data_IF_590256325187
#
_entry.id   IF_590256325187
#
_cell.length_a   1.000
_cell.length_b   1.000
_cell.length_c   1.000
_cell.angle_alpha   90.00
_cell.angle_beta   90.00
_cell.angle_gamma   90.00
#
_symmetry.space_group_name_H-M   'P 1'
#
loop_
_entity.id
_entity.type
_entity.pdbx_description
1 polymer ?
#
# COMPACT_ATOMS: atom_id res chain seq x y z
N UNK A 1 0.60 -7.32 21.12
CA UNK A 1 -0.25 -6.66 19.93
C UNK A 1 1.28 -5.70 19.39
N UNK A 2 1.82 -5.81 18.15
CA UNK A 2 2.65 -4.83 18.05
C UNK A 2 1.98 -3.62 17.32
N UNK A 3 3.45 -2.47 17.60
CA UNK A 3 2.68 -1.27 17.42
C UNK A 3 3.12 -0.99 16.01
N UNK A 4 2.15 -0.76 14.69
CA UNK A 4 2.25 -0.66 13.43
C UNK A 4 2.94 1.10 13.27
N UNK A 5 4.27 1.06 13.17
CA UNK A 5 5.21 2.88 13.02
C UNK A 5 4.48 2.87 11.67
N UNK A 6 3.96 2.26 10.56
CA UNK A 6 4.07 2.61 9.19
C UNK A 6 2.66 3.27 8.66
N UNK A 7 1.98 2.82 9.42
CA UNK A 7 0.51 3.74 9.89
C UNK A 7 0.45 5.08 9.99
N UNK A 8 1.49 5.68 10.44
CA UNK A 8 1.75 7.13 11.00
C UNK A 8 2.83 7.81 10.07
N UNK A 9 3.91 6.78 9.56
CA UNK A 9 5.20 7.25 9.68
C UNK A 9 5.49 6.67 7.71
N UNK A 10 4.86 6.68 6.72
CA UNK A 10 5.53 5.57 5.70
C UNK A 10 6.68 5.97 5.34
N UNK A 11 7.28 7.02 5.91
CA UNK A 11 9.00 7.20 5.16
C UNK A 11 10.13 6.96 6.34
N UNK A 12 9.22 6.04 7.49
CA UNK A 12 10.31 5.75 8.56
C UNK A 12 11.23 4.57 8.18
N UNK A 13 12.46 4.55 7.78
CA UNK A 13 13.16 3.72 7.30
C UNK A 13 13.71 2.70 8.01
N UNK A 14 13.92 2.77 9.46
CA UNK A 14 14.35 2.55 10.56
C UNK A 14 13.94 2.56 11.95
N UNK A 15 13.94 1.80 12.93
CA UNK A 15 13.29 1.77 14.17
C UNK A 15 14.11 0.79 14.83
N UNK A 16 14.03 0.86 16.10
CA UNK A 16 14.64 -0.54 17.39
C UNK A 16 13.17 -0.82 18.01
N UNK A 17 13.16 -1.71 18.45
CA UNK A 17 12.41 -2.64 18.96
C UNK A 17 12.87 -3.82 19.83
N UNK A 18 12.28 -4.27 20.27
CA UNK A 18 12.10 -5.66 21.30
C UNK A 18 11.65 -7.02 20.51
N UNK A 19 12.35 -8.43 20.55
CA UNK A 19 11.53 -9.42 19.93
C UNK A 19 10.68 -9.76 21.26
N UNK A 20 9.07 -9.66 20.95
CA UNK A 20 7.79 -10.49 21.79
C UNK A 20 7.58 -11.34 21.55
N UNK A 21 8.03 -12.18 20.54
CA UNK A 21 7.63 -13.61 20.59
C UNK A 21 8.30 -14.29 18.90
N UNK A 22 8.80 -15.61 19.21
CA UNK A 22 9.65 -16.49 18.53
C UNK A 22 8.55 -17.17 17.63
N UNK A 23 9.01 -17.78 16.44
CA UNK A 23 8.12 -18.67 15.78
C UNK A 23 9.45 -19.67 15.00
N UNK A 24 9.74 -20.60 15.86
CA UNK A 24 11.42 -21.59 15.53
C UNK A 24 10.66 -22.38 13.94
N UNK A 25 10.21 -22.59 14.08
CA UNK A 25 9.47 -23.83 12.53
C UNK A 25 9.60 -22.84 11.49
N UNK A 26 9.11 -21.60 11.49
CA UNK A 26 9.09 -20.80 10.71
C UNK A 26 9.90 -19.38 10.44
N UNK A 27 11.03 -19.59 11.01
CA UNK A 27 12.07 -18.57 11.65
C UNK A 27 11.47 -17.21 11.44
N UNK A 28 10.07 -17.01 12.23
CA UNK A 28 9.63 -15.69 12.05
C UNK A 28 9.94 -15.04 14.08
N UNK A 29 10.04 -13.78 13.98
CA UNK A 29 10.08 -13.05 15.08
C UNK A 29 9.14 -11.99 15.13
N UNK A 30 8.02 -12.12 15.88
CA UNK A 30 7.17 -10.80 16.03
C UNK A 30 8.20 -9.18 17.11
N UNK A 31 7.65 -8.50 16.57
CA UNK A 31 8.58 -7.34 17.28
C UNK A 31 7.36 -6.30 18.39
N UNK A 32 7.66 -5.92 19.42
CA UNK A 32 6.81 -4.59 20.15
C UNK A 32 6.21 -3.70 19.38
N UNK A 33 6.85 -3.57 18.08
CA UNK A 33 7.03 -2.30 17.14
C UNK A 33 7.28 -2.48 15.99
N UNK A 34 6.72 -1.97 14.90
CA UNK A 34 7.79 -2.28 13.71
C UNK A 34 7.16 -1.26 12.20
N UNK A 35 8.14 -0.94 11.68
CA UNK A 35 8.17 0.01 10.22
C UNK A 35 7.52 -1.03 9.17
N UNK A 36 8.01 -2.46 9.22
CA UNK A 36 7.64 -3.24 7.76
C UNK A 36 6.48 -3.33 7.42
N UNK A 37 5.86 -2.91 6.61
CA UNK A 37 4.15 -3.65 6.27
C UNK A 37 4.13 -4.91 6.09
N UNK A 38 2.96 -5.57 6.75
CA UNK A 38 3.36 -6.96 6.82
C UNK A 38 2.11 -7.83 5.22
N UNK A 39 1.74 -6.59 4.24
CA UNK A 39 1.28 -6.73 3.12
C UNK A 39 -0.07 -6.80 3.26
N UNK A 40 -0.69 -6.56 1.77
CA UNK A 40 -2.52 -6.09 2.96
C UNK A 40 -2.91 -5.41 1.50
N UNK A 41 -4.04 -5.42 1.05
CA UNK A 41 -4.94 -4.54 0.21
C UNK A 41 -4.52 -4.57 -1.16
N UNK A 42 -4.04 -5.45 -1.81
CA UNK A 42 -3.32 -5.57 -2.76
C UNK A 42 -1.85 -4.82 -2.94
N UNK A 43 -1.41 -4.49 -2.09
CA UNK A 43 0.25 -4.36 -1.74
C UNK A 43 1.21 -4.89 -1.24
N UNK A 44 2.17 -5.90 -1.88
CA UNK A 44 3.21 -6.51 -1.08
C UNK A 44 3.61 -6.21 0.22
N UNK A 45 3.99 -6.77 0.97
CA UNK A 45 4.91 -7.58 2.11
C UNK A 45 6.31 -6.49 1.99
N UNK A 46 6.56 -5.62 2.74
CA UNK A 46 8.14 -5.21 2.93
C UNK A 46 9.01 -6.35 3.60
N UNK A 47 10.45 -6.05 2.94
CA UNK A 47 11.68 -6.80 2.94
C UNK A 47 12.36 -5.72 3.58
N UNK A 48 13.81 -6.59 3.71
CA UNK A 48 14.60 -5.96 4.34
C UNK A 48 15.83 -6.46 5.60
N UNK A 49 15.85 -6.11 7.26
CA UNK A 49 16.84 -6.76 7.86
C UNK A 49 16.68 -5.94 9.24
N UNK A 50 16.75 -7.34 9.82
CA UNK A 50 16.82 -7.01 11.18
C UNK A 50 18.55 -7.23 12.14
N UNK A 51 18.71 -6.12 12.48
CA UNK A 51 20.16 -6.67 12.92
C UNK A 51 20.43 -6.61 15.11
N UNK A 52 20.92 -7.69 15.20
CA UNK A 52 21.31 -7.76 16.71
C UNK A 52 22.69 -7.77 16.86
N UNK A 53 23.13 -7.04 17.71
CA UNK A 53 24.61 -6.94 17.89
C UNK A 53 25.41 -6.73 16.91
N UNK A 54 25.94 -7.88 16.42
CA UNK A 54 26.74 -8.02 15.03
C UNK A 54 26.14 -8.84 13.88
N UNK A 55 25.25 -9.51 14.34
CA UNK A 55 24.50 -10.20 14.15
C UNK A 55 23.43 -9.92 12.86
N UNK A 56 23.11 -9.88 11.59
CA UNK A 56 22.63 -9.41 10.52
C UNK A 56 21.46 -10.34 9.67
N UNK A 57 20.51 -10.52 9.98
CA UNK A 57 18.78 -11.18 9.60
C UNK A 57 18.59 -10.47 8.44
N UNK A 58 18.67 -11.17 7.48
CA UNK A 58 17.68 -10.52 6.17
C UNK A 58 15.92 -11.20 5.98
N UNK A 59 14.95 -10.14 6.29
CA UNK A 59 13.86 -10.43 6.43
C UNK A 59 13.13 -10.34 4.81
N UNK A 60 12.80 -11.37 4.83
CA UNK A 60 12.01 -11.82 3.56
C UNK A 60 10.46 -11.84 3.14
N UNK A 61 10.40 -11.54 4.17
CA UNK A 61 8.49 -11.31 4.51
C UNK A 61 7.82 -10.81 5.51
N UNK A 62 7.17 -9.67 5.78
CA UNK A 62 6.98 -9.78 7.23
C UNK A 62 5.43 -10.17 7.06
N UNK A 63 4.52 -10.40 8.11
CA UNK A 63 3.21 -11.09 8.08
C UNK A 63 2.31 -10.77 8.89
N UNK A 64 1.33 -10.31 8.84
CA UNK A 64 0.15 -10.11 10.50
C UNK A 64 -0.48 -11.37 10.41
N UNK A 65 -0.20 -11.69 11.94
CA UNK A 65 -0.71 -13.13 12.83
C UNK A 65 -1.60 -12.57 13.81
N UNK A 66 -2.97 -12.57 14.28
CA UNK A 66 -3.75 -11.99 14.58
C UNK A 66 -3.85 -10.80 15.28
N UNK A 67 -2.90 -10.33 16.53
CA UNK A 67 -2.64 -8.66 16.81
C UNK A 67 -0.86 -8.38 16.49
N UNK A 68 0.04 -9.87 16.52
CA UNK A 68 1.05 -9.13 15.90
C UNK A 68 1.73 -9.03 14.28
N UNK A 69 2.92 -8.88 14.14
CA UNK A 69 3.93 -8.79 12.53
C UNK A 69 4.83 -9.69 13.15
N UNK A 70 4.63 -11.27 12.45
CA UNK A 70 6.08 -11.62 12.39
C UNK A 70 6.78 -11.37 10.68
N UNK A 71 7.90 -11.15 11.23
CA UNK A 71 9.37 -11.10 10.33
C UNK A 71 9.66 -12.43 10.08
N UNK A 72 9.32 -12.86 8.87
CA UNK A 72 10.79 -14.11 8.41
C UNK A 72 12.14 -14.26 7.91
N UNK A 73 12.60 -14.58 8.97
CA UNK A 73 13.98 -14.44 8.52
C UNK A 73 14.51 -15.52 7.47
N UNK A 74 15.74 -15.56 6.29
CA UNK A 74 15.87 -16.35 5.62
C UNK A 74 17.40 -16.66 6.51
N UNK A 75 17.99 -17.46 5.60
CA UNK A 75 19.29 -18.20 6.64
C UNK A 75 19.25 -19.45 7.69
N UNK A 76 20.03 -19.39 8.15
CA UNK A 76 20.40 -20.12 9.36
C UNK A 76 20.68 -19.80 10.42
N UNK A 77 21.32 -18.65 10.75
CA UNK A 77 21.73 -18.19 11.41
C UNK A 77 20.62 -18.65 13.00
N UNK A 78 21.18 -18.82 14.23
CA UNK A 78 20.63 -18.67 15.24
C UNK A 78 19.55 -17.66 15.44
N UNK A 79 17.95 -18.05 15.82
CA UNK A 79 17.22 -17.02 15.76
C UNK A 79 17.22 -15.84 17.87
N UNK A 80 17.04 -14.65 17.22
CA UNK A 80 16.88 -13.75 18.35
C UNK A 80 15.86 -14.42 19.74
N UNK A 81 16.67 -14.28 20.63
CA UNK A 81 15.57 -14.59 22.26
C UNK A 81 14.85 -13.78 22.09
N UNK A 82 13.90 -14.03 22.83
CA UNK A 82 12.68 -13.09 23.64
C UNK A 82 13.53 -11.72 24.44
N UNK A 83 12.39 -10.76 24.20
CA UNK A 83 13.76 -9.53 24.63
C UNK A 83 14.55 -9.00 24.00
N UNK A 84 15.39 -9.92 22.90
CA UNK A 84 16.59 -8.93 22.28
C UNK A 84 15.74 -7.91 21.54
N UNK A 85 17.12 -7.06 21.78
CA UNK A 85 16.72 -5.65 21.29
C UNK A 85 17.21 -5.80 19.70
N UNK A 86 16.45 -5.10 18.69
CA UNK A 86 16.93 -5.24 17.09
C UNK A 86 16.57 -4.12 16.50
N UNK A 87 17.42 -3.60 15.69
CA UNK A 87 17.51 -2.49 15.07
C UNK A 87 16.70 -2.88 13.40
N UNK A 88 15.90 -2.44 13.02
CA UNK A 88 15.00 -2.80 11.78
C UNK A 88 15.13 -1.95 10.88
N UNK A 89 15.22 -1.82 9.62
CA UNK A 89 15.65 -1.57 8.36
C UNK A 89 14.91 -2.16 7.25
N UNK A 90 14.34 -1.23 6.65
CA UNK A 90 13.36 -1.37 5.33
C UNK A 90 14.17 -1.63 4.20
N UNK A 91 14.10 -2.24 2.77
CA UNK A 91 14.39 -2.06 1.82
C UNK A 91 13.31 -0.77 0.88
N UNK A 92 14.16 0.07 1.38
CA UNK A 92 14.08 1.57 1.26
C UNK A 92 13.36 1.71 -0.12
N UNK A 93 14.49 1.17 -1.20
CA UNK A 93 14.36 1.18 -2.34
C UNK A 93 12.84 0.74 -2.95
N UNK A 94 12.64 -0.73 -2.35
CA UNK A 94 10.94 -1.53 -2.99
C UNK A 94 10.22 -0.67 -2.19
N UNK A 95 10.11 0.05 -1.09
CA UNK A 95 9.25 0.35 -0.12
C UNK A 95 8.64 1.57 -1.04
N UNK A 96 9.41 2.18 -1.19
CA UNK A 96 9.27 3.78 -2.02
C UNK A 96 8.40 3.65 -3.14
N UNK A 97 9.03 2.86 -4.55
CA UNK A 97 8.53 1.91 -5.46
C UNK A 97 6.99 1.73 -5.42
N UNK A 98 6.91 0.58 -4.09
CA UNK A 98 5.45 0.16 -3.48
C UNK A 98 4.97 1.63 -3.44
N UNK A 99 5.36 2.64 -2.44
CA UNK A 99 4.80 3.73 -1.80
C UNK A 99 4.28 4.48 -3.16
N UNK A 100 4.88 4.67 -4.27
CA UNK A 100 4.38 5.48 -5.67
C UNK A 100 3.30 4.52 -6.39
N UNK A 101 3.31 3.31 -6.29
CA UNK A 101 2.55 2.68 -7.13
C UNK A 101 1.16 2.57 -6.45
N UNK A 102 1.29 2.25 -5.17
CA UNK A 102 -0.05 2.57 -4.48
C UNK A 102 -1.00 4.11 -4.54
N UNK A 103 -0.19 4.78 -4.55
CA UNK A 103 -0.55 6.47 -4.73
C UNK A 103 -1.20 6.47 -6.24
N UNK A 104 -0.36 5.81 -7.09
CA UNK A 104 -0.78 5.98 -8.28
C UNK A 104 -2.67 5.29 -8.73
N UNK A 105 -2.61 3.80 -7.90
CA UNK A 105 -3.64 3.02 -7.93
C UNK A 105 -4.78 4.23 -7.22
N UNK A 106 -4.29 4.81 -6.06
CA UNK A 106 -5.54 5.90 -5.65
C UNK A 106 -5.53 6.94 -6.54
N UNK A 107 -5.04 7.75 -7.21
CA UNK A 107 -4.85 8.65 -8.63
C UNK A 107 -5.82 8.02 -9.50
N UNK A 108 -5.95 6.70 -10.16
CA UNK A 108 -6.55 6.12 -10.54
C UNK A 108 -7.84 5.47 -10.26
N UNK A 109 -8.19 5.02 -8.99
CA UNK A 109 -9.50 5.25 -8.22
C UNK A 109 -10.31 6.76 -8.31
N UNK A 110 -9.52 7.50 -7.77
CA UNK A 110 -10.32 8.48 -7.58
C UNK A 110 -10.74 9.87 -8.61
N UNK A 111 -9.84 9.24 -9.80
CA UNK A 111 -10.28 10.04 -11.31
C UNK A 111 -11.97 8.97 -11.82
N UNK A 112 -11.36 7.87 -11.99
CA UNK A 112 -12.63 7.14 -12.67
C UNK A 112 -13.64 7.17 -11.58
N UNK A 113 -13.74 7.33 -9.94
CA UNK A 113 -14.70 7.23 -9.52
C UNK A 113 -15.34 8.60 -9.53
N UNK A 114 -14.81 10.03 -9.39
CA UNK A 114 -15.39 11.49 -9.74
C UNK A 114 -15.60 11.49 -11.06
N UNK A 115 -14.92 10.89 -12.61
CA UNK A 115 -15.58 11.60 -13.42
C UNK A 115 -16.64 10.07 -14.28
N UNK A 116 -16.80 9.39 -13.71
CA UNK A 116 -17.69 8.24 -14.50
C UNK A 116 -18.56 7.42 -13.15
N UNK A 117 -17.99 7.34 -11.81
CA UNK A 117 -19.01 7.23 -10.69
C UNK A 117 -18.41 5.60 -11.01
N UNK A 118 -17.35 4.94 -11.54
CA UNK A 118 -16.70 3.38 -11.62
C UNK A 118 -16.21 2.83 -10.16
N UNK A 119 -17.49 2.13 -9.28
CA UNK A 119 -17.06 1.78 -8.32
C UNK A 119 -15.19 -0.07 -8.60
N UNK A 120 -14.80 0.15 -7.41
CA UNK A 120 -13.43 -0.80 -7.63
C UNK A 120 -13.98 -2.33 -7.52
N UNK A 121 -13.63 -3.16 -8.36
CA UNK A 121 -14.24 -4.44 -8.27
C UNK A 121 -12.64 -5.43 -7.62
N UNK A 122 -11.37 -4.65 -8.04
CA UNK A 122 -10.38 -5.49 -7.24
C UNK A 122 -9.04 -4.75 -8.12
N UNK A 123 -7.74 -5.38 -7.32
CA UNK A 123 -7.02 -4.41 -7.57
C UNK A 123 -5.03 -5.95 -7.23
N UNK A 124 -4.41 -5.11 -7.54
CA UNK A 124 -3.08 -5.66 -7.06
C UNK A 124 -1.55 -4.84 -7.68
N UNK A 125 -0.59 -5.17 -6.93
CA UNK A 125 0.53 -4.43 -7.46
C UNK A 125 1.74 -5.13 -7.19
N UNK A 126 2.49 -4.69 -7.79
CA UNK A 126 4.00 -4.92 -7.63
C UNK A 126 5.15 -3.33 -7.64
N UNK A 127 6.34 -3.19 -7.33
CA UNK A 127 6.80 -2.10 -7.62
C UNK A 127 7.25 -1.39 -8.72
N UNK A 128 6.36 -0.20 -9.37
CA UNK A 128 6.07 0.20 -9.90
C UNK A 128 5.23 -0.58 -10.98
N UNK A 129 4.45 -1.31 -11.08
CA UNK A 129 3.45 -2.03 -11.66
C UNK A 129 1.86 -2.41 -10.82
N UNK A 130 1.26 -1.87 -11.29
CA UNK A 130 -0.15 -1.83 -10.37
C UNK A 130 -1.60 -2.47 -11.96
N UNK A 131 -2.35 -2.81 -11.47
CA UNK A 131 -3.99 -3.46 -11.88
C UNK A 131 -5.08 -2.86 -11.45
N UNK A 132 -5.99 -2.47 -11.56
CA UNK A 132 -7.21 -2.23 -10.90
C UNK A 132 -8.63 -2.51 -11.91
N UNK A 133 -9.53 -3.20 -11.48
CA UNK A 133 -10.85 -3.49 -11.73
C UNK A 133 -11.90 -2.75 -11.34
N UNK A 134 -12.66 -2.46 -12.51
CA UNK A 134 -13.63 -1.20 -12.23
C UNK A 134 -14.63 -1.95 -12.78
N UNK A 135 -15.82 -0.90 -12.49
CA UNK A 135 -17.58 -1.50 -13.09
C UNK A 135 -17.29 -0.58 -14.47
N UNK A 136 -17.16 -0.91 -15.60
CA UNK A 136 -17.40 -0.28 -16.90
C UNK A 136 -18.53 -0.99 -17.40
N UNK A 137 -19.67 -0.59 -18.84
CA UNK A 137 -19.80 -0.88 -19.62
C UNK A 137 -18.86 -1.24 -20.69
N UNK A 138 -18.09 -0.35 -21.23
CA UNK A 138 -17.07 -0.38 -22.44
C UNK A 138 -16.04 0.45 -21.86
N UNK A 139 -15.06 0.19 -22.22
CA UNK A 139 -13.61 1.36 -22.15
C UNK A 139 -13.12 0.51 -23.85
N UNK A 140 -12.58 1.85 -24.25
CA UNK A 140 -12.46 1.87 -25.37
C UNK A 140 -10.91 2.83 -25.29
N UNK A 141 -10.12 2.93 -26.59
CA UNK A 141 -9.01 3.57 -26.48
C UNK A 141 -9.43 4.68 -26.19
N UNK A 142 -9.82 5.47 -26.72
CA UNK A 142 -10.07 6.89 -26.78
C UNK A 142 -10.36 7.23 -25.04
N UNK A 143 -11.10 6.36 -24.32
CA UNK A 143 -11.85 6.83 -23.04
C UNK A 143 -10.22 6.21 -22.19
N UNK A 144 -9.36 5.60 -22.81
CA UNK A 144 -8.04 4.66 -21.73
C UNK A 144 -7.20 5.97 -21.99
N UNK A 145 -6.59 7.08 -22.96
CA UNK A 145 -6.21 7.58 -23.35
C UNK A 145 -6.59 9.00 -22.54
N UNK A 146 -8.06 9.70 -22.17
CA UNK A 146 -8.68 10.57 -21.77
C UNK A 146 -8.14 10.46 -20.54
N UNK A 147 -8.68 9.43 -19.80
CA UNK A 147 -8.27 8.63 -18.39
C UNK A 147 -6.74 8.87 -18.27
N UNK A 148 -5.51 8.12 -18.86
CA UNK A 148 -4.30 8.47 -18.86
C UNK A 148 -3.88 9.81 -18.90
N UNK A 149 -4.54 11.08 -19.70
CA UNK A 149 -4.10 12.22 -19.61
C UNK A 149 -4.81 12.63 -17.95
N UNK A 150 -5.89 12.67 -17.69
CA UNK A 150 -6.49 12.87 -16.44
C UNK A 150 -5.83 12.70 -15.25
N UNK A 151 -4.99 11.12 -14.93
CA UNK A 151 -4.51 10.87 -13.94
C UNK A 151 -3.17 11.27 -14.07
N UNK A 152 -2.65 12.07 -15.01
CA UNK A 152 -1.18 12.48 -15.03
C UNK A 152 -1.39 13.81 -14.64
N UNK A 153 -2.44 14.51 -15.16
CA UNK A 153 -2.89 15.79 -14.50
C UNK A 153 -2.84 15.80 -13.03
N UNK A 154 -3.71 14.68 -12.60
CA UNK A 154 -3.62 14.92 -10.90
C UNK A 154 -2.50 14.60 -10.31
N UNK A 155 -1.08 14.07 -10.89
CA UNK A 155 0.34 14.41 -10.71
C UNK A 155 0.91 15.19 -10.59
N UNK A 156 0.60 16.40 -11.95
CA UNK A 156 0.78 17.69 -11.84
C UNK A 156 0.24 18.64 -11.07
N UNK A 157 -1.16 17.80 -9.94
CA UNK A 157 -1.73 18.95 -9.39
C UNK A 157 -0.53 18.85 -8.00
N UNK A 158 0.41 18.20 -7.74
CA UNK A 158 1.05 18.43 -6.78
C UNK A 158 0.31 18.06 -5.41
N UNK A 159 -1.04 17.75 -5.22
CA UNK A 159 -1.99 17.20 -4.34
C UNK A 159 -1.09 16.37 -3.42
N UNK A 160 -1.24 16.92 -1.77
CA UNK A 160 -0.92 16.31 -0.33
C UNK A 160 -2.19 15.28 -0.36
N UNK A 161 -0.92 14.02 -0.03
CA UNK A 161 -1.67 12.95 0.52
C UNK A 161 -1.27 12.68 2.38
N UNK A 162 -2.23 12.52 2.68
CA UNK A 162 -2.69 12.62 4.45
C UNK A 162 -3.11 11.67 4.39
N UNK A 163 -2.68 11.30 6.04
CA UNK A 163 -3.14 9.96 6.63
C UNK A 163 -3.72 10.80 8.04
N UNK A 164 -5.03 9.71 8.30
CA UNK A 164 -5.88 9.56 10.10
C UNK A 164 -5.58 8.42 9.97
N UNK A 165 -6.00 8.52 11.49
CA UNK A 165 -6.47 7.20 12.33
C UNK A 165 -7.68 7.72 13.18
N UNK A 166 -8.84 7.59 12.72
CA UNK A 166 -10.27 7.50 13.34
C UNK A 166 -11.16 6.24 14.20
N UNK A 167 -11.47 7.00 14.85
CA UNK A 167 -12.64 6.05 15.17
C UNK A 167 -13.42 5.53 14.39
N UNK A 168 -13.97 3.85 14.47
CA UNK A 168 -14.61 3.04 13.60
C UNK A 168 -16.01 4.05 13.19
N UNK A 169 -16.90 4.58 13.99
CA UNK A 169 -17.93 5.28 14.17
C UNK A 169 -18.03 6.21 13.33
N UNK A 170 -16.60 7.20 13.67
CA UNK A 170 -16.62 8.61 12.61
C UNK A 170 -15.95 8.56 11.70
N UNK A 171 -15.20 6.99 11.10
CA UNK A 171 -14.67 6.67 10.03
C UNK A 171 -16.13 6.33 8.73
N UNK A 172 -17.22 5.79 10.00
CA UNK A 172 -18.09 5.31 8.90
C UNK A 172 -19.14 6.65 8.27
N UNK A 173 -19.18 7.47 8.96
CA UNK A 173 -19.57 8.80 8.76
C UNK A 173 -19.83 9.82 7.59
N UNK A 174 -17.63 9.20 7.16
CA UNK A 174 -17.44 9.74 5.85
C UNK A 174 -18.13 8.80 4.59
N UNK A 175 -18.61 9.71 3.91
CA UNK A 175 -19.69 9.22 2.40
C UNK A 175 -18.29 8.60 1.69
N UNK A 176 -18.88 7.53 0.96
CA UNK A 176 -18.02 6.71 0.19
C UNK A 176 -16.50 6.43 0.60
N UNK A 177 -16.14 6.44 1.63
CA UNK A 177 -14.86 5.91 2.10
C UNK A 177 -14.75 4.73 1.61
N UNK A 178 -15.52 3.35 1.29
CA UNK A 178 -15.03 2.33 0.63
C UNK A 178 -15.79 2.33 -0.44
N UNK A 179 -14.45 2.53 -1.57
CA UNK A 179 -14.61 2.52 -3.12
C UNK A 179 -14.60 1.08 -3.80
N UNK A 180 -14.32 0.21 -2.55
CA UNK A 180 -14.59 -1.15 -3.70
C UNK A 180 -16.17 -1.67 -3.07
N UNK A 181 -16.79 -2.49 -4.02
CA UNK A 181 -17.77 -3.19 -3.69
C UNK A 181 -17.72 -3.42 -2.94
N UNK A 182 -17.51 -4.70 -2.12
CA UNK A 182 -17.50 -5.15 -0.75
C UNK A 182 -16.25 -4.62 0.21
N UNK A 183 -17.05 -4.00 1.22
CA UNK A 183 -16.61 -3.78 2.47
C UNK A 183 -15.27 -4.63 3.04
N UNK A 184 -13.69 -4.92 2.53
CA UNK A 184 -12.96 -5.25 3.30
C UNK A 184 -12.76 -5.26 4.44
N UNK A 185 -13.19 -3.94 5.19
CA UNK A 185 -12.44 -4.06 6.69
C UNK A 185 -12.91 -5.02 7.85
N UNK A 186 -11.87 -5.58 8.33
CA UNK A 186 -12.45 -6.77 9.68
C UNK A 186 -13.42 -6.05 10.43
N UNK A 187 -14.57 -6.87 10.39
CA UNK A 187 -15.83 -6.63 11.24
C UNK A 187 -15.28 -5.97 12.80
N UNK A 188 -14.15 -6.71 13.50
CA UNK A 188 -13.69 -6.06 14.61
C UNK A 188 -12.59 -4.88 14.81
N UNK A 189 -12.36 -4.17 13.76
CA UNK A 189 -11.51 -3.15 13.99
C UNK A 189 -12.17 -1.95 14.48
N UNK A 190 -11.24 -1.65 15.37
CA UNK A 190 -11.83 -0.31 16.40
C UNK A 190 -11.20 1.17 15.90
N UNK A 191 -10.21 0.91 14.97
CA UNK A 191 -9.52 2.52 14.65
C UNK A 191 -9.26 2.37 13.21
N UNK A 192 -9.98 3.23 12.06
CA UNK A 192 -9.47 2.91 10.88
C UNK A 192 -8.95 3.92 10.38
N UNK A 193 -7.78 3.28 9.45
CA UNK A 193 -6.67 4.15 9.32
C UNK A 193 -7.53 5.09 7.87
N UNK A 194 -7.02 5.68 7.82
CA UNK A 194 -7.81 7.10 6.25
C UNK A 194 -6.82 7.66 5.66
N UNK A 195 -6.54 7.27 4.36
CA UNK A 195 -5.94 7.91 3.56
C UNK A 195 -6.70 8.81 2.56
N UNK A 196 -5.97 10.08 2.29
CA UNK A 196 -6.70 11.49 1.78
C UNK A 196 -5.70 12.05 0.24
N UNK A 197 -5.88 11.71 -0.64
CA UNK A 197 -5.04 12.56 -1.55
C UNK A 197 -6.59 13.78 -2.07
N UNK A 198 -5.94 14.49 -1.39
CA UNK A 198 -6.74 16.21 -1.12
C UNK A 198 -7.28 16.59 -1.93
N UNK A 199 -8.58 16.42 -2.36
CA UNK A 199 -9.62 16.89 -3.03
C UNK A 199 -9.56 16.12 -4.39
N UNK A 200 -9.30 14.85 -4.35
CA UNK A 200 -9.31 13.93 -4.93
C UNK A 200 -9.95 12.52 -5.21
N UNK A 201 -9.35 11.81 -3.34
CA UNK A 201 -10.19 10.83 -3.52
C UNK A 201 -9.87 10.63 -1.46
N UNK A 202 -10.02 10.14 -1.12
CA UNK A 202 -10.62 9.39 0.25
C UNK A 202 -11.00 8.18 0.61
N UNK A 203 -10.24 7.10 0.90
CA UNK A 203 -10.07 5.73 1.19
C UNK A 203 -10.08 5.34 2.84
N UNK A 204 -10.75 4.07 3.08
CA UNK A 204 -9.92 3.20 4.47
C UNK A 204 -9.02 2.57 3.58
N UNK A 205 -7.89 2.53 4.21
CA UNK A 205 -6.51 2.25 3.23
C UNK A 205 -5.72 1.91 4.58
N UNK A 206 -4.91 1.03 4.10
CA UNK A 206 -3.57 0.08 5.52
C UNK A 206 -2.54 0.06 5.04
N UNK A 207 -2.13 0.32 3.51
CA UNK A 207 -1.00 0.20 2.96
C UNK A 207 -0.09 1.85 3.07
N UNK A 208 1.06 1.94 2.30
CA UNK A 208 2.01 3.02 2.60
C UNK A 208 2.35 3.98 0.89
N UNK A 209 2.31 5.04 1.59
CA UNK A 209 1.95 5.89 0.37
C UNK A 209 3.04 7.31 0.24
N UNK A 210 3.00 7.70 -1.12
CA UNK A 210 3.84 9.07 -0.77
C UNK A 210 2.90 10.07 -0.16
N UNK A 211 3.87 11.22 0.03
CA UNK A 211 3.54 12.43 0.78
C UNK A 211 2.54 13.51 -0.27
N UNK A 212 2.92 13.11 -1.44
CA UNK A 212 2.84 14.12 -2.53
C UNK A 212 2.20 13.64 -3.91
N UNK A 213 1.39 13.44 -4.80
CA UNK A 213 1.47 13.17 -5.58
C UNK A 213 2.35 13.52 -7.31
N UNK A 214 2.79 14.57 -6.90
CA UNK A 214 4.13 14.82 -7.97
C UNK A 214 5.21 13.88 -7.50
N UNK A 215 5.45 12.69 -6.69
CA UNK A 215 6.22 12.33 -6.08
C UNK A 215 5.78 10.81 -7.31
N UNK A 216 4.93 10.89 -7.32
CA UNK A 216 4.38 8.89 -8.12
C UNK A 216 5.59 9.61 -9.28
N UNK A 217 5.85 10.34 -10.14
CA UNK A 217 6.32 10.11 -11.52
C UNK A 217 4.97 10.43 -12.30
N UNK A 218 5.19 9.51 -13.28
CA UNK A 218 3.83 9.39 -15.04
C UNK A 218 3.72 8.41 -14.53
N UNK A 219 2.50 8.01 -14.83
CA UNK A 219 1.27 6.87 -14.67
C UNK A 219 1.03 6.60 -16.24
N UNK A 220 1.75 5.32 -17.05
CA UNK A 220 1.33 4.81 -18.30
C UNK A 220 0.96 3.93 -18.18
N UNK A 221 -0.74 4.18 -18.74
CA UNK A 221 -1.63 2.46 -18.75
C UNK A 221 -0.75 1.88 -19.92
N UNK A 222 -0.28 0.69 -19.32
CA UNK A 222 -0.06 -0.30 -20.87
C UNK A 222 -0.61 -0.99 -21.45
N UNK A 223 -2.03 -1.77 -20.41
CA UNK A 223 -2.60 -2.67 -21.26
C UNK A 223 -4.20 -2.53 -20.87
N UNK A 224 -5.45 -2.85 -21.11
CA UNK A 224 -6.72 -2.46 -20.77
C UNK A 224 -7.70 -4.06 -21.60
N UNK A 225 -8.27 -4.63 -20.76
CA UNK A 225 -9.18 -5.50 -20.98
C UNK A 225 -10.70 -5.65 -20.38
N UNK A 226 -11.34 -6.97 -21.06
CA UNK A 226 -13.12 -6.73 -20.66
C UNK A 226 -12.61 -7.96 -19.69
N UNK A 227 -13.07 -7.95 -18.28
CA UNK A 227 -12.83 -8.96 -18.00
C UNK A 227 -14.80 -9.45 -17.39
N UNK A 228 -15.52 -9.18 -18.60
CA UNK A 228 -16.99 -9.47 -18.48
C UNK A 228 -17.51 -8.21 -18.55
N UNK A 229 -18.91 -8.43 -18.82
CA UNK A 229 -20.16 -7.36 -18.93
C UNK A 229 -19.53 -5.78 -18.80
N UNK A 230 -19.38 -5.75 -17.53
CA UNK A 230 -19.26 -4.50 -16.48
C UNK A 230 -18.32 -4.51 -16.12
N UNK A 231 -17.22 -5.68 -16.06
CA UNK A 231 -16.21 -5.65 -15.32
C UNK A 231 -14.95 -5.03 -16.63
N UNK A 232 -13.92 -4.30 -16.03
CA UNK A 232 -13.26 -3.83 -17.25
C UNK A 232 -11.62 -3.53 -15.94
N UNK A 233 -10.12 -4.33 -16.51
CA UNK A 233 -9.27 -3.88 -15.93
C UNK A 233 -8.24 -3.46 -16.79
N UNK A 234 -7.23 -1.96 -15.82
CA UNK A 234 -6.46 -1.29 -16.28
C UNK A 234 -5.25 -1.08 -15.76
N UNK A 235 -4.30 -2.17 -16.78
CA UNK A 235 -2.71 -2.07 -16.28
C UNK A 235 -1.60 -0.70 -16.24
N UNK A 236 -1.51 -0.65 -15.35
CA UNK A 236 -0.62 0.73 -15.07
C UNK A 236 1.33 0.60 -14.42
N UNK A 237 2.06 1.14 -15.29
CA UNK A 237 3.35 1.40 -15.03
C UNK A 237 3.58 2.57 -14.49
N UNK A 238 4.33 2.64 -13.55
CA UNK A 238 5.30 3.75 -13.29
C UNK A 238 6.39 4.17 -13.90
N UNK A 239 6.67 5.52 -14.68
CA UNK A 239 8.03 5.58 -14.76
C UNK A 239 8.26 6.90 -13.86
N UNK A 240 9.45 7.56 -13.99
CA UNK A 240 10.32 8.82 -13.50
C UNK A 240 9.55 9.87 -14.15
N UNK A 241 9.95 9.39 -15.34
CA UNK A 241 9.25 10.59 -16.72
C UNK A 241 8.11 10.46 -17.81
N UNK A 242 7.00 11.11 -18.09
CA UNK A 242 6.52 11.58 -19.63
C UNK A 242 7.55 10.38 -20.32
N UNK A 243 7.25 9.65 -21.46
CA UNK A 243 8.18 9.61 -22.78
C UNK A 243 8.54 10.97 -23.42
N UNK A 244 9.29 10.77 -23.81
CA UNK A 244 9.89 11.86 -24.83
C UNK A 244 9.08 11.47 -26.18
N UNK A 245 8.34 12.66 -26.65
CA UNK A 245 7.51 12.34 -27.96
C UNK A 245 8.25 12.71 -29.09
#
# INVERSE_FOLDING_TARGET
MTDLLYQTDSYLRSFTAQVTSVDEDNRGLALESTAFYPGGGGQPADTGTLKVDDLVYTVIRAKKVGDQVFHYLAGELPLPGLGAQVQGSIDWERRYKLMRTHTAMHILCGVIFRDYGASVTGGDMDPLQGRMDFEFETLQRELVDTIQNAINQEVANARPVRVKILPRQEAFEIPDLIRTKINLLPEGIQQVRVVEIVGLDLQADGGTHVANTSEVGYIRVVDYKSKGKINKRIYVEIEDKAPMK
#
